data_IF_295145378597
#
_entry.id   IF_295145378597
#
_cell.length_a   1.000
_cell.length_b   1.000
_cell.length_c   1.000
_cell.angle_alpha   90.00
_cell.angle_beta   90.00
_cell.angle_gamma   90.00
#
_symmetry.space_group_name_H-M   'P 1'
#
loop_
_entity.id
_entity.type
_entity.pdbx_description
1 polymer ?
#
# COMPACT_ATOMS: atom_id res chain seq x y z
N UNK A 1 13.88 -8.38 -2.83
CA UNK A 1 13.06 -6.85 -1.56
C UNK A 1 11.90 -6.40 -2.56
N UNK A 2 10.98 -6.61 -2.03
CA UNK A 2 9.76 -5.65 -3.15
C UNK A 2 9.34 -4.41 -2.09
N UNK A 3 10.07 -3.42 -2.70
CA UNK A 3 10.42 -2.16 -2.36
C UNK A 3 8.58 -1.45 -2.81
N UNK A 4 7.82 -0.58 -1.49
CA UNK A 4 7.06 -0.24 -2.07
C UNK A 4 7.14 1.19 -2.98
N UNK A 5 6.30 1.71 -3.89
CA UNK A 5 6.78 2.20 -4.94
C UNK A 5 7.15 3.95 -4.30
N UNK A 6 8.10 4.76 -4.96
CA UNK A 6 8.45 5.63 -3.80
C UNK A 6 7.03 6.80 -4.06
N UNK A 7 6.70 6.99 -5.10
CA UNK A 7 6.00 7.75 -6.15
C UNK A 7 5.11 7.53 -7.26
N UNK A 8 3.86 8.12 -7.53
CA UNK A 8 2.89 7.65 -8.36
C UNK A 8 1.70 6.85 -7.67
N UNK A 9 1.26 5.60 -8.66
CA UNK A 9 -0.07 5.19 -8.51
C UNK A 9 1.06 3.62 -8.34
N UNK A 10 -0.10 2.75 -7.27
CA UNK A 10 0.55 0.90 -7.62
C UNK A 10 0.09 0.44 -9.27
N UNK A 11 -1.16 1.05 -9.55
CA UNK A 11 -1.07 1.06 -11.33
C UNK A 11 0.30 0.38 -12.06
N UNK A 12 1.66 0.78 -11.91
CA UNK A 12 2.35 0.59 -12.41
C UNK A 12 3.34 -1.41 -12.11
N UNK A 13 2.36 -1.24 -10.88
CA UNK A 13 3.46 -2.62 -10.35
C UNK A 13 2.50 -3.74 -10.11
N UNK A 14 2.39 -4.08 -10.72
CA UNK A 14 1.43 -5.63 -11.04
C UNK A 14 1.40 -6.38 -9.70
N UNK A 15 1.86 -6.33 -8.81
CA UNK A 15 2.95 -7.01 -7.41
C UNK A 15 1.30 -6.35 -6.16
N UNK A 16 1.73 -4.82 -6.38
CA UNK A 16 0.87 -4.23 -5.48
C UNK A 16 -0.63 -4.17 -5.87
N UNK A 17 -0.88 -4.31 -7.00
CA UNK A 17 -2.51 -4.12 -7.47
C UNK A 17 -2.63 -5.68 -7.10
N UNK A 18 -2.23 -6.90 -7.43
CA UNK A 18 -2.45 -7.68 -6.76
C UNK A 18 -2.76 -8.12 -5.56
N UNK A 19 -1.74 -7.43 -4.51
CA UNK A 19 -2.23 -7.79 -2.99
C UNK A 19 -3.44 -6.97 -2.67
N UNK A 20 -3.47 -5.91 -3.26
CA UNK A 20 -4.69 -4.62 -2.82
C UNK A 20 -6.04 -5.47 -3.31
N UNK A 21 -5.83 -6.31 -4.35
CA UNK A 21 -6.97 -7.46 -5.05
C UNK A 21 -7.35 -8.51 -4.12
N UNK A 22 -6.34 -8.88 -3.84
CA UNK A 22 -6.67 -10.75 -2.86
C UNK A 22 -7.26 -9.73 -1.31
N UNK A 23 -6.75 -8.46 -0.69
CA UNK A 23 -7.21 -8.02 0.27
C UNK A 23 -8.68 -7.43 0.55
N UNK A 24 -9.32 -7.31 -0.71
CA UNK A 24 -11.33 -6.88 -1.08
C UNK A 24 -10.75 -4.98 -1.23
N UNK A 25 -9.52 -4.45 -1.29
CA UNK A 25 -9.70 -3.00 -0.89
C UNK A 25 -10.08 -2.03 -2.40
N UNK A 26 -10.95 -2.07 -2.11
CA UNK A 26 -11.65 -0.99 -3.34
C UNK A 26 -10.95 0.65 -3.38
N UNK A 27 -10.44 0.94 -3.13
CA UNK A 27 -9.72 2.31 -3.16
C UNK A 27 -9.04 2.55 -4.44
N UNK A 28 -9.26 3.59 -5.04
CA UNK A 28 -8.57 3.81 -6.27
C UNK A 28 -6.56 3.81 -5.86
N UNK A 29 -6.32 3.42 -6.91
CA UNK A 29 -4.79 2.78 -6.85
C UNK A 29 -3.71 4.33 -6.66
N UNK A 30 -3.98 5.21 -6.68
CA UNK A 30 -3.16 6.57 -6.67
C UNK A 30 -3.43 6.88 -5.36
N UNK A 31 -4.54 6.54 -5.03
CA UNK A 31 -5.05 7.46 -3.39
C UNK A 31 -4.75 6.63 -2.78
N UNK A 32 -4.98 5.07 -2.65
CA UNK A 32 -4.01 3.77 -1.35
C UNK A 32 -2.55 4.49 -1.70
N UNK A 33 -1.75 4.38 -3.25
CA UNK A 33 -0.38 4.84 -2.69
C UNK A 33 -0.04 6.01 -1.92
N UNK A 34 -0.97 6.80 -2.46
CA UNK A 34 -0.74 8.16 -1.70
C UNK A 34 -0.86 8.00 0.34
N UNK A 35 -2.14 7.69 0.80
CA UNK A 35 -2.42 7.66 1.60
C UNK A 35 -1.24 6.39 2.60
N UNK A 36 -0.85 5.52 1.82
CA UNK A 36 -0.16 4.66 2.35
C UNK A 36 1.20 5.04 2.52
N UNK A 37 1.74 5.97 1.54
CA UNK A 37 2.48 6.76 2.08
C UNK A 37 2.83 7.44 2.87
N UNK A 38 2.08 8.02 3.32
CA UNK A 38 1.96 8.97 4.43
C UNK A 38 1.79 8.45 5.54
N UNK A 39 0.82 7.25 5.50
CA UNK A 39 0.86 6.23 6.80
C UNK A 39 2.18 6.23 7.61
N UNK A 40 3.27 5.28 6.25
CA UNK A 40 4.67 5.00 6.23
C UNK A 40 5.27 6.18 7.09
N UNK A 41 5.52 7.68 6.36
CA UNK A 41 5.95 8.63 6.91
C UNK A 41 5.63 8.76 8.18
N UNK A 42 4.36 9.19 8.74
CA UNK A 42 3.97 9.35 10.48
C UNK A 42 4.04 8.29 11.24
N UNK A 43 4.15 6.90 10.63
CA UNK A 43 5.47 6.04 11.23
C UNK A 43 6.39 6.35 11.89
N UNK A 44 7.63 6.36 10.89
CA UNK A 44 8.77 6.65 10.65
C UNK A 44 9.08 5.16 10.40
N UNK A 45 8.29 4.56 9.32
CA UNK A 45 8.34 3.07 8.35
C UNK A 45 9.33 3.18 6.87
N UNK A 46 9.99 2.57 7.05
CA UNK A 46 10.76 2.15 5.55
C UNK A 46 10.13 1.82 4.44
N UNK A 47 10.22 1.76 3.27
CA UNK A 47 9.20 1.69 2.19
C UNK A 47 10.11 0.04 1.80
N UNK A 48 10.67 -0.50 2.04
CA UNK A 48 11.78 -1.62 2.13
C UNK A 48 11.52 -2.21 3.16
N UNK A 49 11.17 -2.14 4.40
CA UNK A 49 10.45 -2.57 5.54
C UNK A 49 9.68 -4.00 5.32
N UNK A 50 10.68 -5.18 5.83
CA UNK A 50 10.40 -6.50 5.46
C UNK A 50 9.15 -7.41 5.88
N UNK A 51 8.31 -5.84 6.88
CA UNK A 51 6.77 -6.68 6.55
C UNK A 51 6.23 -5.31 6.12
N UNK A 52 6.68 -4.89 4.62
CA UNK A 52 5.99 -3.76 4.09
C UNK A 52 4.38 -4.73 3.56
N UNK A 53 4.34 -5.59 3.11
CA UNK A 53 3.77 -6.00 2.50
C UNK A 53 2.27 -6.20 3.39
N UNK A 54 2.75 -6.93 4.75
CA UNK A 54 1.54 -6.87 5.53
C UNK A 54 0.86 -5.24 6.28
N UNK A 55 2.04 -4.68 6.16
CA UNK A 55 1.62 -3.55 6.26
C UNK A 55 0.40 -2.97 5.86
N UNK A 56 0.52 -3.00 4.02
CA UNK A 56 -0.38 -2.79 3.43
C UNK A 56 -1.27 -3.50 3.32
N UNK A 57 -1.50 -4.91 3.25
CA UNK A 57 -2.73 -5.44 3.76
C UNK A 57 -3.20 -5.29 4.54
N UNK A 58 -3.07 -4.85 5.88
CA UNK A 58 -3.81 -4.20 6.91
C UNK A 58 -4.06 -2.93 6.92
N UNK A 59 -3.53 -2.01 6.34
CA UNK A 59 -4.11 -0.73 5.82
C UNK A 59 -5.26 -0.51 5.12
N UNK A 60 -4.70 -1.70 3.96
CA UNK A 60 -6.20 -1.59 2.67
C UNK A 60 -7.15 -2.11 3.52
N UNK A 61 -7.24 -3.18 4.95
CA UNK A 61 -8.62 -3.48 5.72
C UNK A 61 -9.01 -2.06 6.31
N UNK A 62 -7.97 -1.93 7.04
CA UNK A 62 -8.76 -0.60 7.82
C UNK A 62 -9.50 0.65 6.78
N UNK A 63 -8.77 1.01 5.44
CA UNK A 63 -9.62 1.83 4.50
C UNK A 63 -10.60 0.99 3.58
N UNK A 64 -10.98 0.10 3.57
CA UNK A 64 -11.66 -0.86 2.94
C UNK A 64 -12.57 -0.54 3.53
N UNK A 65 -12.70 -0.51 4.89
CA UNK A 65 -13.95 -0.61 5.80
C UNK A 65 -14.78 0.35 5.67
N UNK A 66 -15.64 0.84 4.39
CA UNK A 66 -16.38 1.80 4.32
C UNK A 66 -18.14 1.20 4.33
#
# INVERSE_FOLDING_TARGET
>A
VTAFPEAGSIAYSPYWIDLKRRVGCNVDNAKVATDFRRFLNERGISRDANNIEKLFSDFCRTVGKV
#
